data_IF_507073783143
#
_entry.id   IF_507073783143
#
_cell.length_a   1.000
_cell.length_b   1.000
_cell.length_c   1.000
_cell.angle_alpha   90.00
_cell.angle_beta   90.00
_cell.angle_gamma   90.00
#
_symmetry.space_group_name_H-M   'P 1'
#
loop_
_entity.id
_entity.type
_entity.pdbx_description
1 polymer ?
#
# COMPACT_ATOMS: atom_id res chain seq x y z
N UNK A 1 48.78 -0.82 14.49
CA UNK A 1 46.53 0.21 14.08
C UNK A 1 45.82 0.33 15.30
N UNK A 2 45.45 1.64 14.61
CA UNK A 2 43.93 1.89 16.23
C UNK A 2 42.79 0.91 15.94
N UNK A 3 42.35 0.64 16.66
CA UNK A 3 41.10 -0.81 16.35
C UNK A 3 40.07 0.39 16.03
N UNK A 4 39.56 1.58 16.03
CA UNK A 4 38.11 2.51 15.78
C UNK A 4 38.55 2.23 14.17
N UNK A 5 40.09 2.63 13.67
CA UNK A 5 40.58 3.10 12.56
C UNK A 5 39.86 2.11 11.64
N UNK A 6 40.38 0.28 12.12
CA UNK A 6 40.09 -0.82 11.51
C UNK A 6 38.83 -0.79 11.30
N UNK A 7 37.71 -0.96 12.40
CA UNK A 7 36.35 -1.11 12.21
C UNK A 7 35.64 -0.18 11.20
N UNK A 8 36.60 1.20 11.39
CA UNK A 8 35.66 2.45 10.15
C UNK A 8 35.87 1.85 8.42
N UNK A 9 36.93 1.13 8.68
CA UNK A 9 37.76 0.78 7.04
C UNK A 9 36.61 -0.65 6.97
N UNK A 10 36.56 -1.29 7.98
CA UNK A 10 35.91 -2.83 7.85
C UNK A 10 34.27 -2.06 7.52
N UNK A 11 33.70 -1.29 8.01
CA UNK A 11 32.56 -0.67 7.43
C UNK A 11 32.49 0.20 6.33
N UNK A 12 33.34 0.87 5.87
CA UNK A 12 33.53 1.59 4.77
C UNK A 12 33.67 0.50 3.45
N UNK A 13 34.44 -0.83 3.61
CA UNK A 13 35.11 -1.93 2.47
C UNK A 13 33.41 -2.63 2.35
N UNK A 14 32.56 -2.60 3.21
CA UNK A 14 30.81 -3.09 3.28
C UNK A 14 30.20 -1.84 3.20
N UNK A 15 30.43 -0.91 2.84
CA UNK A 15 28.96 0.20 2.19
C UNK A 15 28.17 -0.41 1.35
N UNK A 16 28.41 -1.19 0.89
CA UNK A 16 27.02 -2.07 -0.03
C UNK A 16 25.80 -2.51 0.98
N UNK A 17 26.06 -2.72 2.15
CA UNK A 17 24.94 -3.65 3.38
C UNK A 17 24.62 -2.36 3.71
N UNK A 18 25.16 -1.28 3.54
CA UNK A 18 24.24 0.25 4.62
C UNK A 18 23.65 0.68 3.61
N UNK A 19 22.52 1.29 4.67
CA UNK A 19 21.44 2.38 4.06
C UNK A 19 22.66 4.21 3.50
N UNK A 20 22.05 4.50 2.70
CA UNK A 20 22.38 5.43 2.07
C UNK A 20 23.19 6.83 2.99
N UNK A 21 22.26 6.75 4.06
CA UNK A 21 22.35 7.81 5.48
C UNK A 21 23.88 6.63 6.19
N UNK A 22 23.73 5.65 6.52
CA UNK A 22 24.51 5.04 6.90
C UNK A 22 25.84 5.15 7.07
N UNK A 23 25.92 4.91 5.30
CA UNK A 23 26.96 4.82 4.83
C UNK A 23 27.88 5.94 4.49
N UNK A 24 27.21 7.07 4.58
CA UNK A 24 27.44 8.82 4.47
C UNK A 24 28.15 9.04 5.83
N UNK A 25 27.26 8.89 7.21
CA UNK A 25 27.85 8.59 8.57
C UNK A 25 28.62 8.37 8.69
N UNK A 26 29.10 6.75 8.55
CA UNK A 26 30.31 5.79 8.66
C UNK A 26 31.54 6.43 7.72
N UNK A 27 31.38 7.50 6.68
CA UNK A 27 32.64 8.02 6.16
C UNK A 27 32.80 9.13 6.64
N UNK A 28 32.15 10.15 7.27
CA UNK A 28 32.32 11.13 8.07
C UNK A 28 32.87 10.87 9.60
N UNK A 29 32.42 9.71 10.00
CA UNK A 29 33.08 9.30 11.29
C UNK A 29 34.97 9.07 10.59
N UNK A 30 34.94 8.41 10.08
CA UNK A 30 35.96 8.12 9.35
C UNK A 30 37.23 9.40 8.96
N UNK A 31 36.56 10.23 8.04
CA UNK A 31 37.42 11.56 7.94
C UNK A 31 37.64 12.46 9.59
N UNK A 32 36.67 12.53 10.16
CA UNK A 32 37.03 12.82 11.40
C UNK A 32 37.91 12.39 12.44
N UNK A 33 38.12 10.78 12.45
CA UNK A 33 38.57 10.40 12.78
C UNK A 33 40.47 10.31 12.59
N UNK A 34 40.65 10.38 10.97
CA UNK A 34 41.85 10.77 10.40
C UNK A 34 41.93 12.25 11.14
N UNK A 35 41.02 13.32 11.52
CA UNK A 35 41.78 14.42 11.55
C UNK A 35 42.17 14.73 13.13
N UNK A 36 40.92 14.27 13.77
CA UNK A 36 41.13 14.22 15.05
C UNK A 36 41.82 12.99 16.15
N UNK A 37 41.98 12.29 15.44
CA UNK A 37 42.47 10.68 16.22
C UNK A 37 41.18 10.22 17.27
N UNK A 38 39.98 10.82 17.60
CA UNK A 38 39.05 10.28 18.30
C UNK A 38 37.48 10.37 17.91
N UNK A 39 36.59 9.62 18.57
CA UNK A 39 35.03 9.82 18.13
C UNK A 39 34.45 9.69 19.66
N UNK A 40 33.43 10.50 19.56
CA UNK A 40 32.68 10.94 20.85
C UNK A 40 31.89 9.81 21.16
N UNK A 41 31.56 9.67 22.38
CA UNK A 41 31.03 7.91 22.93
C UNK A 41 29.66 7.73 21.83
N UNK A 42 28.69 9.02 21.82
CA UNK A 42 27.27 9.16 21.27
C UNK A 42 27.72 8.09 19.79
N UNK A 43 29.55 8.94 18.95
CA UNK A 43 29.22 8.34 17.69
C UNK A 43 29.77 6.80 17.27
N UNK A 44 30.67 6.66 18.57
CA UNK A 44 31.11 4.64 19.43
C UNK A 44 30.26 3.97 19.08
N UNK A 45 28.81 4.72 20.41
CA UNK A 45 27.43 4.09 20.09
C UNK A 45 26.84 3.59 18.80
N UNK A 46 26.84 4.46 17.78
CA UNK A 46 26.40 4.62 16.57
C UNK A 46 26.79 3.61 15.45
N UNK A 47 28.23 3.26 15.47
CA UNK A 47 28.87 2.62 15.03
C UNK A 47 29.14 1.09 15.20
N UNK A 48 28.72 0.95 16.93
CA UNK A 48 28.89 -0.18 16.86
C UNK A 48 27.16 -0.98 16.99
N UNK A 49 26.11 -0.49 16.85
CA UNK A 49 25.07 -0.62 16.74
C UNK A 49 25.15 -0.68 14.65
N UNK A 50 25.62 0.36 14.08
CA UNK A 50 25.55 0.04 12.70
C UNK A 50 26.24 -1.83 12.57
N UNK A 51 27.27 -2.23 13.16
CA UNK A 51 28.46 -3.04 12.93
C UNK A 51 27.40 -4.68 13.27
N UNK A 52 27.16 -4.36 14.71
CA UNK A 52 25.72 -5.15 14.91
C UNK A 52 24.67 -5.42 14.03
N UNK A 53 23.88 -4.01 13.80
CA UNK A 53 22.90 -4.46 12.95
C UNK A 53 23.11 -4.94 11.37
N UNK A 54 23.88 -4.86 11.23
CA UNK A 54 24.30 -4.75 9.22
C UNK A 54 25.66 -5.66 8.64
N UNK A 55 26.92 -5.59 9.93
CA UNK A 55 27.47 -6.06 9.37
C UNK A 55 28.35 -7.54 10.10
N UNK A 56 27.42 -7.60 11.24
CA UNK A 56 28.02 -8.89 12.13
C UNK A 56 27.52 -10.06 10.87
N UNK A 57 28.06 -11.44 11.42
CA UNK A 57 27.61 -12.30 10.41
C UNK A 57 26.34 -12.99 10.63
N UNK A 58 25.73 -12.89 11.75
CA UNK A 58 24.32 -13.04 12.57
C UNK A 58 23.42 -12.19 11.60
N UNK A 59 23.54 -10.81 11.14
CA UNK A 59 23.00 -9.62 10.64
C UNK A 59 22.79 -10.39 9.06
N UNK A 60 23.94 -10.64 8.89
CA UNK A 60 24.40 -11.44 6.84
C UNK A 60 23.28 -12.61 6.66
N UNK A 61 23.31 -13.66 7.51
CA UNK A 61 23.06 -14.74 7.51
C UNK A 61 21.21 -14.73 7.74
N UNK A 62 20.92 -13.75 8.67
CA UNK A 62 19.59 -13.10 8.55
C UNK A 62 19.11 -12.58 7.69
N UNK A 63 20.20 -11.35 6.75
CA UNK A 63 19.22 -11.15 5.68
C UNK A 63 19.26 -12.02 4.57
N UNK A 64 20.68 -12.82 4.49
CA UNK A 64 20.44 -14.30 3.54
C UNK A 64 18.96 -15.16 3.44
N UNK A 65 18.90 -15.06 4.72
CA UNK A 65 17.49 -15.97 4.94
C UNK A 65 16.06 -15.43 4.64
N UNK A 66 15.96 -14.10 4.71
CA UNK A 66 14.57 -12.92 4.64
C UNK A 66 15.09 -13.38 2.96
N UNK A 67 16.04 -12.75 2.37
CA UNK A 67 16.11 -12.88 0.46
C UNK A 67 15.83 -14.12 0.04
N UNK A 68 16.20 -15.43 0.46
CA UNK A 68 15.78 -16.46 -0.12
C UNK A 68 14.17 -16.95 0.26
N UNK A 69 13.57 -15.99 1.65
CA UNK A 69 12.12 -16.59 1.91
C UNK A 69 11.80 -15.32 1.20
N UNK A 70 11.78 -14.03 0.63
CA UNK A 70 10.70 -13.68 0.05
C UNK A 70 10.66 -13.82 -1.17
N UNK A 71 9.44 -14.53 -1.23
CA UNK A 71 8.32 -15.24 -2.41
C UNK A 71 7.35 -14.22 -3.28
N UNK A 72 6.91 -14.92 -3.89
CA UNK A 72 5.76 -13.98 -4.84
C UNK A 72 4.55 -13.47 -4.06
N UNK A 73 4.61 -13.90 -3.52
CA UNK A 73 3.37 -13.75 -1.84
C UNK A 73 3.73 -12.55 -1.36
N UNK A 74 4.98 -12.69 -0.68
CA UNK A 74 5.04 -11.44 0.24
C UNK A 74 5.58 -10.36 -0.85
N UNK A 75 6.17 -10.36 -2.35
CA UNK A 75 5.98 -9.62 -3.29
C UNK A 75 4.58 -9.01 -3.71
N UNK A 76 3.27 -9.65 -4.03
CA UNK A 76 2.23 -9.23 -4.14
C UNK A 76 1.75 -8.43 -2.95
N UNK A 77 1.55 -9.23 -1.05
CA UNK A 77 1.93 -8.40 -0.10
C UNK A 77 1.71 -7.02 -0.23
N UNK A 78 3.31 -6.91 -0.35
CA UNK A 78 4.08 -5.37 -0.40
C UNK A 78 3.42 -4.84 -1.90
N UNK A 79 3.40 -5.05 -2.79
CA UNK A 79 2.90 -4.35 -3.88
C UNK A 79 1.50 -3.60 -3.48
N UNK A 80 0.80 -4.56 -3.12
CA UNK A 80 -0.95 -4.14 -2.27
C UNK A 80 -0.47 -2.79 -1.79
N UNK A 81 0.10 -3.06 -0.45
CA UNK A 81 0.18 -2.22 0.66
C UNK A 81 0.58 -0.90 0.06
N UNK A 82 2.06 -1.39 -1.04
CA UNK A 82 2.73 -0.15 -1.33
C UNK A 82 1.70 0.97 -2.35
N UNK A 83 1.06 0.42 -3.09
CA UNK A 83 -0.14 0.83 -3.32
C UNK A 83 -0.98 1.73 -2.34
N UNK A 84 -1.85 1.20 -1.90
CA UNK A 84 -2.54 1.82 -0.46
C UNK A 84 -1.70 2.96 -0.01
N UNK A 85 -0.22 2.81 0.23
CA UNK A 85 0.58 3.77 1.16
C UNK A 85 1.09 5.14 0.33
N UNK A 86 1.33 4.50 -1.14
CA UNK A 86 1.57 5.84 -2.06
C UNK A 86 0.45 6.66 -1.56
N UNK A 87 -0.75 6.44 -1.85
CA UNK A 87 -2.08 7.12 -1.67
C UNK A 87 -2.44 7.83 -0.10
N UNK A 88 -1.76 7.50 0.63
CA UNK A 88 -1.95 8.38 2.39
C UNK A 88 -1.18 8.67 2.66
N UNK A 89 0.17 8.51 1.78
CA UNK A 89 1.41 9.65 2.14
C UNK A 89 2.25 9.04 3.49
N UNK A 90 2.12 7.66 3.80
CA UNK A 90 2.62 6.97 4.73
C UNK A 90 4.03 5.93 3.86
N UNK A 91 4.68 5.83 4.47
CA UNK A 91 6.06 4.95 4.22
C UNK A 91 6.29 4.99 2.43
N UNK A 92 6.43 6.58 2.56
CA UNK A 92 6.52 6.85 1.10
C UNK A 92 7.60 6.31 0.16
N UNK A 93 8.94 6.67 1.04
CA UNK A 93 9.66 5.96 -0.16
C UNK A 93 10.36 4.53 0.00
N UNK A 94 9.55 3.59 1.13
CA UNK A 94 9.55 2.14 0.68
C UNK A 94 8.74 2.13 -0.37
N UNK A 95 7.11 2.42 -0.39
CA UNK A 95 6.36 2.52 -1.36
C UNK A 95 6.72 2.72 -2.77
N UNK A 96 7.62 3.78 -2.92
CA UNK A 96 8.14 4.14 -4.29
C UNK A 96 9.09 3.44 -4.71
N UNK A 97 10.02 2.72 -4.06
CA UNK A 97 10.85 1.54 -4.32
C UNK A 97 10.34 0.32 -4.33
N UNK A 98 8.75 -0.02 -3.87
CA UNK A 98 8.54 -1.52 -4.42
C UNK A 98 7.54 -0.91 -5.66
N UNK A 99 7.13 0.11 -5.70
CA UNK A 99 6.46 0.11 -7.15
C UNK A 99 7.60 0.96 -8.44
N UNK A 100 8.48 1.30 -8.49
CA UNK A 100 9.30 1.36 -9.48
C UNK A 100 9.94 0.51 -9.68
N UNK A 101 10.67 -0.50 -8.62
CA UNK A 101 11.27 -1.80 -9.08
C UNK A 101 10.46 -3.30 -8.38
N UNK A 102 10.33 -3.63 -9.79
CA UNK A 102 9.68 -4.96 -9.14
C UNK A 102 10.01 -6.02 -8.30
N UNK A 103 11.51 -5.80 -9.09
CA UNK A 103 12.71 -6.84 -8.39
C UNK A 103 13.18 -6.78 -6.64
N UNK A 104 12.69 -5.27 -6.17
CA UNK A 104 12.91 -5.28 -5.33
C UNK A 104 12.89 -5.75 -4.17
N UNK A 105 13.75 -6.22 -3.26
CA UNK A 105 13.30 -7.03 -1.80
C UNK A 105 13.56 -5.84 -0.52
N UNK A 106 12.55 -5.34 0.30
CA UNK A 106 13.06 -4.41 0.95
C UNK A 106 13.10 -5.15 1.98
N UNK A 107 13.58 -4.44 3.32
CA UNK A 107 14.45 -5.13 4.48
C UNK A 107 13.50 -5.94 5.18
N UNK A 108 13.20 -6.87 6.00
CA UNK A 108 12.56 -7.52 6.55
C UNK A 108 11.66 -6.57 7.51
N UNK A 109 12.28 -5.77 8.24
CA UNK A 109 12.03 -5.04 9.39
C UNK A 109 11.18 -4.20 8.71
N UNK A 110 11.27 -3.08 7.65
CA UNK A 110 10.63 -2.47 6.41
C UNK A 110 9.45 -2.96 6.16
N UNK A 111 9.32 -4.13 5.60
CA UNK A 111 8.61 -5.20 4.97
C UNK A 111 7.23 -5.59 6.35
N UNK A 112 7.82 -6.11 7.56
CA UNK A 112 6.70 -6.58 8.30
C UNK A 112 6.17 -5.06 9.14
N UNK A 113 6.63 -4.03 8.82
CA UNK A 113 6.28 -2.74 9.83
C UNK A 113 5.08 -2.24 8.84
N UNK A 114 5.24 -2.34 7.84
CA UNK A 114 4.24 -1.54 6.20
C UNK A 114 3.50 -2.58 6.21
N UNK A 115 3.69 -3.85 6.04
CA UNK A 115 2.66 -5.11 5.85
C UNK A 115 1.94 -5.72 6.51
N UNK A 116 2.39 -6.03 7.40
CA UNK A 116 1.76 -6.76 8.93
C UNK A 116 0.90 -5.90 9.85
N UNK A 117 0.98 -4.64 9.68
CA UNK A 117 0.46 -3.84 10.68
C UNK A 117 -1.71 -3.58 10.75
N UNK A 118 -2.34 -3.52 11.14
CA UNK A 118 -3.47 -3.27 11.53
C UNK A 118 -4.80 -2.74 9.83
N UNK A 119 -3.87 -1.65 9.36
CA UNK A 119 -4.28 -1.02 8.03
C UNK A 119 -4.02 -1.94 6.79
N UNK A 120 -2.35 -2.62 6.34
CA UNK A 120 -2.20 -3.33 5.74
C UNK A 120 -3.03 -4.79 5.89
N UNK A 121 -3.26 -5.15 7.20
CA UNK A 121 -4.00 -6.27 7.28
C UNK A 121 -5.84 -5.65 6.92
N UNK A 122 -6.08 -4.71 7.20
CA UNK A 122 -8.05 -4.49 6.53
C UNK A 122 -7.74 -4.50 4.83
N UNK A 123 -6.59 -3.89 4.30
CA UNK A 123 -6.49 -3.25 2.98
C UNK A 123 -6.19 -4.93 1.84
N UNK A 124 -5.70 -5.35 2.70
CA UNK A 124 -5.23 -7.20 2.65
C UNK A 124 -6.86 -7.81 2.03
N UNK A 125 -7.70 -7.57 3.26
CA UNK A 125 -8.50 -8.06 3.46
C UNK A 125 -9.26 -7.93 2.31
N UNK A 126 -9.90 -6.24 2.37
CA UNK A 126 -10.58 -5.88 1.05
C UNK A 126 -10.18 -6.38 0.09
N UNK A 127 -8.83 -6.39 -0.32
CA UNK A 127 -8.73 -6.56 -1.99
C UNK A 127 -9.05 -8.66 -1.88
N UNK A 128 -8.78 -9.28 -1.12
CA UNK A 128 -8.96 -10.40 -1.46
C UNK A 128 -10.57 -10.83 -0.99
N UNK A 129 -11.09 -10.24 -0.19
CA UNK A 129 -12.76 -10.54 -0.59
C UNK A 129 -13.54 -10.28 -1.75
N UNK A 130 -14.30 -11.36 -2.28
CA UNK A 130 -15.28 -11.57 -3.36
C UNK A 130 -15.73 -10.07 -3.45
N UNK A 131 -16.19 -9.57 -4.53
CA UNK A 131 -16.94 -8.29 -4.71
C UNK A 131 -18.44 -8.46 -4.45
N UNK A 132 -19.02 -8.03 -3.53
CA UNK A 132 -20.46 -7.56 -3.23
C UNK A 132 -21.15 -7.73 -4.08
N UNK A 133 -20.94 -6.56 -5.09
CA UNK A 133 -21.87 -6.64 -6.34
C UNK A 133 -21.19 -7.47 -7.68
N UNK A 134 -21.28 -8.75 -8.07
CA UNK A 134 -20.38 -8.82 -9.29
C UNK A 134 -20.49 -8.02 -10.84
N UNK A 135 -19.81 -7.92 -11.69
CA UNK A 135 -19.32 -7.47 -12.74
C UNK A 135 -20.94 -8.08 -13.20
N UNK A 136 -22.19 -7.08 -14.04
CA UNK A 136 -23.22 -7.09 -14.48
C UNK A 136 -24.60 -6.99 -13.05
N UNK A 137 -24.15 -6.52 -12.45
CA UNK A 137 -25.16 -6.67 -11.27
C UNK A 137 -26.04 -5.22 -11.51
N UNK A 138 -27.21 -5.50 -11.42
CA UNK A 138 -27.80 -3.82 -11.06
C UNK A 138 -27.67 -3.08 -9.74
N UNK A 139 -27.21 -1.93 -9.59
CA UNK A 139 -26.97 -1.28 -8.16
C UNK A 139 -27.70 0.43 -8.46
N UNK A 140 -27.82 1.15 -7.05
CA UNK A 140 -27.93 2.43 -7.27
C UNK A 140 -26.47 2.98 -6.04
N UNK A 141 -26.60 4.26 -6.54
CA UNK A 141 -25.79 4.96 -4.72
C UNK A 141 -26.63 4.96 -3.96
N UNK A 142 -26.47 5.03 -2.96
CA UNK A 142 -26.88 4.99 -1.23
C UNK A 142 -26.56 6.84 -1.05
N UNK A 143 -28.34 6.84 -0.61
CA UNK A 143 -28.09 8.14 -0.06
C UNK A 143 -27.13 8.75 0.79
N UNK A 144 -26.31 7.86 1.42
CA UNK A 144 -25.08 9.12 1.84
C UNK A 144 -23.82 8.81 1.41
N UNK A 145 -23.81 8.17 -0.28
CA UNK A 145 -22.51 8.15 -1.12
C UNK A 145 -22.49 9.27 -1.33
N UNK A 146 -21.21 9.76 -1.78
CA UNK A 146 -20.60 11.49 -1.96
C UNK A 146 -21.70 11.96 -3.36
N UNK A 147 -22.14 13.37 -2.99
CA UNK A 147 -22.88 14.16 -3.91
C UNK A 147 -22.92 13.67 -5.31
N UNK A 148 -21.32 13.98 -5.62
CA UNK A 148 -20.85 13.99 -6.64
C UNK A 148 -21.25 12.87 -8.00
N UNK A 149 -20.65 11.69 -7.15
CA UNK A 149 -21.19 10.38 -7.72
C UNK A 149 -22.92 10.25 -7.88
N UNK A 150 -24.00 10.51 -6.92
CA UNK A 150 -25.37 10.94 -7.17
C UNK A 150 -25.78 11.73 -8.20
N UNK A 151 -25.03 12.87 -7.80
CA UNK A 151 -25.37 13.60 -9.19
C UNK A 151 -25.08 12.87 -10.64
N UNK A 152 -23.63 12.84 -10.90
CA UNK A 152 -23.37 12.02 -12.16
C UNK A 152 -24.15 10.84 -12.43
N UNK A 153 -24.81 10.37 -11.84
CA UNK A 153 -25.48 8.97 -12.00
C UNK A 153 -27.37 9.75 -12.15
N UNK A 154 -27.32 10.73 -11.55
CA UNK A 154 -28.50 10.96 -12.18
C UNK A 154 -29.88 10.58 -11.35
N UNK A 155 -29.15 9.92 -10.28
CA UNK A 155 -30.52 8.86 -9.30
C UNK A 155 -31.19 7.43 -10.44
N UNK A 156 -30.11 7.09 -11.46
CA UNK A 156 -30.39 6.26 -12.22
C UNK A 156 -29.89 5.08 -11.54
N UNK A 157 -30.49 4.03 -11.89
CA UNK A 157 -29.64 2.46 -11.70
C UNK A 157 -28.34 2.54 -12.30
N UNK A 158 -27.67 1.79 -12.31
CA UNK A 158 -26.14 1.77 -12.50
C UNK A 158 -25.94 0.09 -12.78
N UNK A 159 -25.42 -0.19 -13.97
CA UNK A 159 -24.61 -1.65 -13.79
C UNK A 159 -22.82 -1.77 -13.78
N UNK A 160 -22.47 -2.72 -12.62
CA UNK A 160 -21.17 -3.02 -12.43
C UNK A 160 -20.39 -2.98 -13.60
N UNK A 161 -19.23 -2.46 -14.03
CA UNK A 161 -18.61 -2.72 -14.99
C UNK A 161 -17.33 -3.60 -15.27
N UNK A 162 -16.91 -3.05 -13.53
CA UNK A 162 -15.61 -3.52 -13.43
C UNK A 162 -15.39 -3.21 -11.34
N UNK A 163 -14.69 -4.68 -11.05
CA UNK A 163 -14.69 -4.17 -9.54
C UNK A 163 -13.05 -4.69 -9.22
N UNK A 164 -12.55 -4.25 -7.96
CA UNK A 164 -11.01 -4.22 -7.99
C UNK A 164 -10.45 -2.82 -8.57
N UNK A 165 -9.04 -2.71 -8.23
CA UNK A 165 -8.21 -1.87 -8.28
C UNK A 165 -7.74 -1.08 -7.03
N UNK A 166 -6.59 -0.27 -7.14
CA UNK A 166 -5.72 0.54 -5.83
C UNK A 166 -7.47 1.03 -4.85
N UNK A 167 -6.97 0.48 -3.62
CA UNK A 167 -7.68 0.86 -2.49
C UNK A 167 -7.21 1.96 -1.55
N UNK A 168 -8.04 3.30 -1.95
CA UNK A 168 -7.66 4.08 -1.22
C UNK A 168 -7.91 4.50 0.62
N UNK A 169 -8.79 3.47 1.04
CA UNK A 169 -8.54 3.75 2.43
C UNK A 169 -9.13 2.10 3.18
N UNK A 170 -8.99 1.97 3.81
CA UNK A 170 -8.77 0.92 5.06
C UNK A 170 -9.80 0.50 5.72
N UNK A 171 -11.38 1.50 5.23
CA UNK A 171 -12.29 1.42 5.86
C UNK A 171 -13.59 0.07 5.43
N UNK A 172 -14.36 -0.03 6.00
CA UNK A 172 -15.26 -1.36 5.40
C UNK A 172 -15.69 -0.88 4.32
N UNK A 173 -15.49 -1.95 3.45
CA UNK A 173 -16.63 -1.46 2.18
C UNK A 173 -15.71 -0.78 0.67
N UNK A 174 -14.49 -0.11 1.66
CA UNK A 174 -13.28 0.62 0.85
C UNK A 174 -13.17 0.09 -0.93
N UNK A 175 -13.71 -0.88 -1.13
CA UNK A 175 -13.10 -2.22 -2.58
C UNK A 175 -13.91 -0.96 -3.69
N UNK A 176 -12.55 -0.91 -4.71
CA UNK A 176 -13.03 0.04 -5.58
C UNK A 176 -14.13 -0.57 -6.69
N UNK A 177 -15.06 0.08 -7.06
CA UNK A 177 -15.99 0.04 -8.12
C UNK A 177 -15.96 0.68 -9.57
N UNK A 178 -16.17 0.02 -10.54
CA UNK A 178 -16.36 0.90 -12.06
C UNK A 178 -17.76 0.95 -12.56
N UNK A 179 -18.76 1.85 -12.28
CA UNK A 179 -20.15 1.43 -12.61
C UNK A 179 -20.42 2.51 -13.76
N UNK A 180 -21.61 2.25 -14.34
CA UNK A 180 -22.15 2.92 -15.56
C UNK A 180 -23.60 3.00 -15.09
N UNK A 181 -24.16 4.16 -15.48
CA UNK A 181 -25.20 4.58 -15.36
C UNK A 181 -25.95 4.38 -16.48
N UNK A 182 -27.93 3.70 -16.42
CA UNK A 182 -28.24 3.32 -17.29
C UNK A 182 -28.46 4.70 -18.30
N UNK A 183 -27.79 4.40 -19.66
CA UNK A 183 -28.71 5.84 -20.54
C UNK A 183 -27.25 7.10 -20.64
N UNK A 184 -25.94 6.80 -19.88
CA UNK A 184 -25.32 7.18 -20.10
C UNK A 184 -24.02 6.29 -20.27
N UNK A 185 -22.75 7.59 -21.14
CA UNK A 185 -22.18 6.84 -21.81
C UNK A 185 -20.37 7.09 -20.89
N UNK A 186 -20.95 7.74 -19.54
CA UNK A 186 -19.28 7.74 -19.06
C UNK A 186 -19.56 7.09 -17.41
N UNK A 187 -18.46 5.75 -17.20
CA UNK A 187 -18.39 5.30 -16.21
C UNK A 187 -18.62 6.08 -15.02
N UNK A 188 -18.76 5.77 -13.49
CA UNK A 188 -17.97 6.79 -12.35
C UNK A 188 -17.27 5.22 -11.42
N UNK A 189 -16.24 6.05 -10.79
CA UNK A 189 -15.52 5.00 -10.46
C UNK A 189 -16.17 5.47 -8.77
N UNK A 190 -15.95 4.16 -8.06
CA UNK A 190 -16.67 4.47 -6.37
C UNK A 190 -16.44 3.43 -6.05
N UNK A 191 -17.29 3.61 -4.46
CA UNK A 191 -16.51 1.64 -3.64
C UNK A 191 -17.67 1.45 -3.31
N UNK A 192 -17.34 0.25 -2.78
CA UNK A 192 -18.26 -0.85 -2.91
C UNK A 192 -19.33 0.08 -1.67
N UNK A 193 -18.94 0.56 -0.49
CA UNK A 193 -20.03 0.99 0.56
C UNK A 193 -20.99 2.34 -0.21
N UNK A 194 -20.88 3.17 -1.46
CA UNK A 194 -21.24 3.96 -1.55
C UNK A 194 -22.86 3.11 -2.39
N UNK A 195 -22.56 2.22 -3.11
CA UNK A 195 -23.45 1.23 -3.71
C UNK A 195 -24.55 0.29 -2.63
N UNK A 196 -25.88 0.44 -3.37
CA UNK A 196 -26.96 -0.95 -2.50
C UNK A 196 -27.44 -1.40 -4.02
N UNK A 197 -28.07 -2.77 -3.95
CA UNK A 197 -28.70 -3.42 -4.68
C UNK A 197 -29.87 -2.36 -5.44
N UNK A 198 -30.18 -2.38 -6.91
CA UNK A 198 -31.19 -1.87 -6.69
C UNK A 198 -32.23 -2.94 -7.34
N UNK A 199 -33.05 -2.06 -6.57
CA UNK A 199 -34.51 -2.81 -5.76
C UNK A 199 -35.73 -2.36 -7.27
N UNK A 200 -36.52 -2.73 -8.25
CA UNK A 200 -37.42 -2.32 -8.88
C UNK A 200 -38.76 -2.27 -7.64
N UNK A 201 -39.10 -1.04 -8.18
CA UNK A 201 -40.12 -0.54 -7.57
C UNK A 201 -41.83 -1.15 -7.72
N UNK A 202 -41.68 -1.53 -6.80
CA UNK A 202 -43.58 -2.36 -6.99
C UNK A 202 -44.42 -1.41 -7.72
N UNK A 203 -44.48 0.08 -7.57
CA UNK A 203 -45.30 0.78 -8.12
C UNK A 203 -45.82 0.89 -9.29
N UNK A 204 -44.88 -0.09 -10.47
CA UNK A 204 -45.80 0.49 -12.62
C UNK A 204 -46.88 -0.86 -12.36
N UNK A 205 -47.35 -1.53 -11.07
CA UNK A 205 -48.74 -1.91 -11.12
C UNK A 205 -50.09 -0.88 -11.03
N UNK A 206 -50.22 -0.13 -11.34
CA UNK A 206 -51.48 0.52 -11.24
C UNK A 206 -51.85 1.45 -12.41
N UNK A 207 -51.90 1.44 -13.34
CA UNK A 207 -52.74 2.42 -14.76
C UNK A 207 -52.06 1.12 -16.10
N UNK A 208 -53.61 0.60 -15.79
CA UNK A 208 -54.37 0.23 -16.98
C UNK A 208 -55.75 -0.70 -16.59
N UNK A 209 -56.71 0.75 -16.80
CA UNK A 209 -58.00 -0.40 -16.85
C UNK A 209 -58.29 1.24 -16.50
N UNK A 210 -59.26 2.39 -16.92
CA UNK A 210 -60.59 3.03 -16.72
C UNK A 210 -61.15 2.76 -18.17
N UNK A 211 -61.75 2.20 -19.08
CA UNK A 211 -62.26 2.03 -19.91
C UNK A 211 -63.36 3.15 -19.88
N UNK A 212 -62.91 3.70 -21.13
CA UNK A 212 -64.02 4.87 -21.77
C UNK A 212 -65.85 4.10 -21.59
N UNK A 213 -66.37 4.36 -21.09
CA UNK A 213 -67.84 3.95 -21.86
C UNK A 213 -68.24 5.14 -23.29
N UNK A 214 -68.63 4.61 -23.47
CA UNK A 214 -69.54 4.95 -25.28
C UNK A 214 -70.13 5.75 -24.85
#
# INVERSE_FOLDING_TARGET
MNPTLLRLEHALKNSSLLSQWEAGFIESLHQQFKKRGSLSARQLEILERVEQDKLSEEARTTSQKWQNSYDDEKRRIARICAEYYDKTGYFTALASSILEDSDYTPPEKAWRKMCENKYAKKVLALHDADPKYPVGSTVMFRATADWAHRYAAGDKPCIVIATGGIIKSAAKGAKPYKVLPYGLAKPIECEERHLKTYKKSKKTKKVVDKSIPF
#
